data_IF_016470765368
#
_entry.id   IF_016470765368
#
_cell.length_a   1.000
_cell.length_b   1.000
_cell.length_c   1.000
_cell.angle_alpha   90.00
_cell.angle_beta   90.00
_cell.angle_gamma   90.00
#
_symmetry.space_group_name_H-M   'P 1'
#
loop_
_entity.id
_entity.type
_entity.pdbx_description
1 polymer ?
#
# COMPACT_ATOMS: atom_id res chain seq x y z
N UNK A 1 7.54 6.59 -84.16
CA UNK A 1 6.21 5.92 -83.58
C UNK A 1 6.89 4.68 -83.07
N UNK A 2 7.00 3.40 -83.81
CA UNK A 2 7.27 2.34 -83.39
C UNK A 2 8.34 1.93 -82.15
N UNK A 3 9.60 3.27 -82.12
CA UNK A 3 10.63 2.96 -81.41
C UNK A 3 10.33 3.35 -80.07
N UNK A 4 9.09 4.89 -80.08
CA UNK A 4 8.82 5.09 -78.78
C UNK A 4 7.41 4.37 -77.74
N UNK A 5 6.91 3.64 -78.73
CA UNK A 5 5.76 2.58 -78.42
C UNK A 5 6.89 1.50 -77.64
N UNK A 6 7.64 0.82 -78.50
CA UNK A 6 8.59 -0.02 -77.74
C UNK A 6 9.44 0.55 -76.37
N UNK A 7 10.16 1.61 -76.39
CA UNK A 7 10.91 2.42 -75.01
C UNK A 7 9.42 2.41 -74.32
N UNK A 8 7.98 2.81 -74.28
CA UNK A 8 7.09 2.73 -73.43
C UNK A 8 6.58 1.04 -73.08
N UNK A 9 6.59 0.49 -73.72
CA UNK A 9 6.13 -1.00 -73.49
C UNK A 9 7.73 -1.53 -72.49
N UNK A 10 8.52 -1.16 -72.68
CA UNK A 10 9.57 -1.22 -71.85
C UNK A 10 9.82 -0.85 -70.25
N UNK A 11 8.81 0.46 -70.12
CA UNK A 11 8.37 1.13 -69.00
C UNK A 11 9.02 2.46 -68.81
N UNK A 12 9.90 2.58 -70.18
CA UNK A 12 10.32 3.76 -70.32
C UNK A 12 9.47 5.25 -70.69
N UNK A 13 9.13 5.89 -69.64
CA UNK A 13 7.77 6.97 -69.52
C UNK A 13 9.09 7.90 -69.85
N UNK A 14 9.74 8.42 -70.60
CA UNK A 14 10.61 9.65 -70.38
C UNK A 14 10.72 9.90 -72.32
N UNK A 15 9.97 8.50 -72.97
CA UNK A 15 10.30 9.04 -74.43
C UNK A 15 9.46 9.41 -74.59
N UNK A 16 9.39 10.80 -75.65
CA UNK A 16 8.29 11.72 -76.68
C UNK A 16 8.75 11.42 -77.96
N UNK A 17 7.77 11.61 -78.69
CA UNK A 17 7.53 11.98 -80.34
C UNK A 17 7.31 13.76 -80.41
N UNK A 18 9.19 13.77 -80.85
CA UNK A 18 9.20 15.03 -81.14
C UNK A 18 8.66 15.61 -83.03
N UNK A 19 9.00 14.31 -83.68
CA UNK A 19 8.99 14.64 -85.18
C UNK A 19 7.25 14.50 -85.37
N UNK A 20 7.14 15.68 -85.97
CA UNK A 20 5.33 16.53 -86.61
C UNK A 20 4.92 15.29 -87.20
N UNK A 21 3.80 14.68 -87.39
CA UNK A 21 3.47 13.82 -88.19
C UNK A 21 2.49 14.65 -89.34
N UNK A 22 1.95 14.14 -90.37
CA UNK A 22 1.25 14.45 -91.08
C UNK A 22 -0.25 15.09 -90.01
N UNK A 23 -0.80 16.15 -90.82
CA UNK A 23 -1.89 16.38 -90.07
C UNK A 23 -3.39 15.92 -89.93
N UNK A 24 -3.45 14.31 -90.36
CA UNK A 24 -4.15 13.66 -90.60
C UNK A 24 -4.03 12.78 -89.01
N UNK A 25 -3.20 12.86 -88.65
CA UNK A 25 -2.08 11.82 -87.39
C UNK A 25 -1.47 12.36 -86.20
N UNK A 26 -1.51 13.96 -86.26
CA UNK A 26 -1.18 14.88 -85.30
C UNK A 26 -1.55 14.70 -84.09
N UNK A 27 -3.02 14.78 -84.26
CA UNK A 27 -3.88 14.04 -82.69
C UNK A 27 -3.54 12.91 -81.92
N UNK A 28 -2.73 11.99 -82.66
CA UNK A 28 -1.99 10.40 -82.29
C UNK A 28 -0.70 10.61 -81.52
N UNK A 29 0.13 11.37 -82.17
CA UNK A 29 1.33 12.04 -81.27
C UNK A 29 1.05 12.82 -79.94
N UNK A 30 0.30 13.90 -80.20
CA UNK A 30 -0.10 14.31 -79.04
C UNK A 30 -0.77 13.50 -77.80
N UNK A 31 -1.84 12.95 -78.15
CA UNK A 31 -2.48 12.01 -76.86
C UNK A 31 -1.21 10.90 -76.46
N UNK A 32 -0.38 10.53 -77.69
CA UNK A 32 1.10 9.49 -77.17
C UNK A 32 1.56 10.32 -75.76
N UNK A 33 1.69 11.45 -76.34
CA UNK A 33 2.83 12.24 -75.27
C UNK A 33 1.62 12.35 -74.17
N UNK A 34 0.80 12.62 -74.29
CA UNK A 34 -0.09 13.59 -73.28
C UNK A 34 -0.38 11.93 -72.16
N UNK A 35 -0.24 10.69 -72.88
CA UNK A 35 -0.79 9.80 -72.31
C UNK A 35 1.04 9.14 -71.48
N UNK A 36 2.09 9.39 -72.18
CA UNK A 36 3.29 9.17 -71.17
C UNK A 36 3.69 10.26 -69.62
N UNK A 37 2.71 11.45 -70.14
CA UNK A 37 3.05 12.10 -68.92
C UNK A 37 2.12 11.83 -68.38
N UNK A 38 1.13 11.44 -68.35
CA UNK A 38 0.05 11.47 -66.74
C UNK A 38 0.90 10.38 -66.66
N UNK A 39 1.40 9.36 -66.84
CA UNK A 39 1.95 7.80 -66.94
C UNK A 39 2.58 7.98 -65.77
N UNK A 40 3.76 9.06 -66.22
CA UNK A 40 4.93 9.52 -65.67
C UNK A 40 4.37 10.06 -64.01
N UNK A 41 3.79 11.08 -63.97
CA UNK A 41 2.48 11.47 -62.82
C UNK A 41 2.23 10.69 -62.18
N UNK A 42 1.44 9.61 -62.39
CA UNK A 42 0.95 8.48 -61.62
C UNK A 42 2.48 7.95 -60.80
N UNK A 43 3.14 7.16 -61.96
CA UNK A 43 4.32 6.48 -61.34
C UNK A 43 5.23 7.54 -59.94
N UNK A 44 5.59 9.08 -60.43
CA UNK A 44 5.86 9.86 -59.79
C UNK A 44 5.41 9.61 -58.34
N UNK A 45 3.76 9.73 -58.09
CA UNK A 45 2.55 9.72 -57.03
C UNK A 45 3.36 8.70 -56.47
N UNK A 46 2.84 7.30 -56.75
CA UNK A 46 3.37 5.67 -56.52
C UNK A 46 4.90 5.87 -55.74
N UNK A 47 5.52 6.23 -56.58
CA UNK A 47 7.17 6.14 -55.38
C UNK A 47 7.31 6.89 -54.56
N UNK A 48 6.75 8.25 -54.12
CA UNK A 48 6.47 9.52 -53.45
C UNK A 48 5.61 8.99 -51.88
N UNK A 49 4.56 7.74 -52.63
CA UNK A 49 3.38 7.66 -51.10
C UNK A 49 4.28 6.08 -50.52
N UNK A 50 4.90 5.54 -52.09
CA UNK A 50 5.89 4.16 -51.22
C UNK A 50 6.98 4.85 -50.37
N UNK A 51 7.68 5.78 -50.59
CA UNK A 51 9.05 6.33 -49.90
C UNK A 51 8.14 7.17 -48.10
N UNK A 52 7.16 7.38 -48.29
CA UNK A 52 6.23 7.79 -47.31
C UNK A 52 5.40 6.86 -46.21
N UNK A 53 5.58 5.89 -46.97
CA UNK A 53 4.89 4.61 -46.56
C UNK A 53 6.30 3.70 -45.58
N UNK A 54 7.71 4.16 -46.26
CA UNK A 54 8.44 3.60 -46.03
C UNK A 54 8.72 4.12 -44.35
N UNK A 55 8.99 5.71 -44.48
CA UNK A 55 9.12 6.57 -43.34
C UNK A 55 8.24 6.06 -43.00
N UNK A 56 7.25 6.30 -42.52
CA UNK A 56 6.17 5.91 -41.19
C UNK A 56 6.65 4.26 -40.68
N UNK A 57 6.59 3.68 -41.54
CA UNK A 57 7.06 1.98 -41.14
C UNK A 57 7.90 2.39 -40.29
N UNK A 58 9.29 2.69 -40.43
CA UNK A 58 10.56 2.65 -39.49
C UNK A 58 10.15 3.89 -38.00
N UNK A 59 9.20 4.76 -38.60
CA UNK A 59 8.71 6.11 -37.19
C UNK A 59 8.18 4.61 -36.31
N UNK A 60 7.01 4.04 -36.71
CA UNK A 60 6.41 3.01 -35.98
C UNK A 60 7.13 1.80 -35.47
N UNK A 61 7.91 1.39 -35.88
CA UNK A 61 9.18 0.12 -35.46
C UNK A 61 9.82 1.00 -34.18
N UNK A 62 10.49 1.87 -34.65
CA UNK A 62 10.97 3.09 -33.49
C UNK A 62 10.35 3.10 -32.40
N UNK A 63 8.98 3.71 -32.21
CA UNK A 63 8.11 4.11 -31.49
C UNK A 63 7.47 2.16 -30.43
N UNK A 64 7.43 1.23 -31.19
CA UNK A 64 6.75 0.12 -30.72
C UNK A 64 8.41 -0.61 -30.26
N UNK A 65 9.92 -0.27 -30.56
CA UNK A 65 10.80 -0.92 -29.64
C UNK A 65 10.85 0.05 -28.39
N UNK A 66 10.50 1.41 -28.65
CA UNK A 66 10.08 2.21 -27.33
C UNK A 66 9.12 1.41 -26.13
N UNK A 67 8.37 1.28 -26.76
CA UNK A 67 7.39 0.81 -26.10
C UNK A 67 7.28 -0.26 -25.23
N UNK A 68 7.92 -1.16 -26.09
CA UNK A 68 8.33 -2.74 -25.99
C UNK A 68 9.29 -2.49 -24.21
N UNK A 69 10.24 -1.45 -24.90
CA UNK A 69 11.57 -0.94 -23.38
C UNK A 69 10.79 -1.08 -21.95
N UNK A 70 9.72 0.21 -22.44
CA UNK A 70 8.75 0.55 -21.37
C UNK A 70 8.07 -0.28 -20.44
N UNK A 71 7.46 -1.24 -21.55
CA UNK A 71 6.57 -2.39 -20.68
C UNK A 71 7.09 -3.47 -20.01
N UNK A 72 9.18 -3.21 -20.73
CA UNK A 72 9.96 -4.60 -19.34
C UNK A 72 10.50 -3.86 -18.66
N UNK A 73 10.22 -2.41 -18.09
CA UNK A 73 10.59 -1.44 -17.48
C UNK A 73 9.28 -1.54 -16.15
N UNK A 74 8.02 -1.32 -16.80
CA UNK A 74 6.84 -1.56 -16.29
C UNK A 74 6.77 -2.59 -15.17
N UNK A 75 7.24 -4.08 -16.25
CA UNK A 75 7.27 -4.78 -15.85
C UNK A 75 8.19 -5.17 -14.16
N UNK A 76 8.99 -4.72 -14.44
CA UNK A 76 10.31 -4.84 -13.20
C UNK A 76 10.12 -4.01 -12.18
N UNK A 77 9.24 -2.83 -12.79
CA UNK A 77 9.04 -2.18 -11.69
C UNK A 77 7.67 -2.83 -10.77
N UNK A 78 6.24 -3.34 -11.53
CA UNK A 78 5.68 -3.73 -10.89
C UNK A 78 5.97 -5.30 -9.70
N UNK A 79 6.96 -6.05 -9.99
CA UNK A 79 7.78 -7.34 -9.74
C UNK A 79 7.98 -6.76 -8.01
N UNK A 80 9.03 -5.19 -8.33
CA UNK A 80 9.53 -4.83 -7.01
C UNK A 80 8.03 -4.53 -6.02
N UNK A 81 7.13 -3.76 -6.56
CA UNK A 81 5.86 -3.27 -6.03
C UNK A 81 5.46 -4.50 -5.37
N UNK A 82 5.51 -5.76 -6.26
CA UNK A 82 4.36 -7.61 -5.31
C UNK A 82 5.52 -7.70 -4.44
N UNK A 83 6.95 -7.70 -4.58
CA UNK A 83 7.71 -8.01 -3.28
C UNK A 83 7.87 -7.15 -1.66
N UNK A 84 7.38 -5.87 -1.95
CA UNK A 84 7.51 -4.94 -1.48
C UNK A 84 5.94 -5.55 -0.44
N UNK A 85 4.68 -5.53 -1.47
CA UNK A 85 3.53 -5.96 -0.42
C UNK A 85 3.75 -7.14 0.12
N UNK A 86 4.72 -8.22 -0.46
CA UNK A 86 4.99 -9.55 0.77
C UNK A 86 5.51 -8.98 1.99
N UNK A 87 6.87 -8.00 1.93
CA UNK A 87 7.22 -7.81 2.68
C UNK A 87 6.20 -6.93 4.10
N UNK A 88 5.26 -5.71 3.26
CA UNK A 88 4.24 -5.19 4.26
C UNK A 88 3.27 -5.97 4.74
N UNK A 89 2.96 -6.71 3.94
CA UNK A 89 2.04 -8.37 3.99
C UNK A 89 2.24 -9.65 5.39
N UNK A 90 4.00 -9.68 5.17
CA UNK A 90 4.35 -10.86 6.94
C UNK A 90 4.33 -9.52 8.09
N UNK A 91 4.77 -7.96 7.49
CA UNK A 91 4.86 -6.97 8.80
C UNK A 91 3.48 -7.21 9.07
N UNK A 92 2.47 -6.86 8.36
CA UNK A 92 0.96 -7.03 9.51
C UNK A 92 0.76 -7.73 10.09
N UNK A 93 0.85 -9.09 9.39
CA UNK A 93 0.85 -10.53 10.27
C UNK A 93 1.43 -10.89 11.87
N UNK A 94 2.94 -10.08 11.42
CA UNK A 94 3.48 -10.20 12.66
C UNK A 94 3.02 -9.08 13.77
N UNK A 95 2.57 -7.97 13.19
CA UNK A 95 1.86 -6.89 14.19
C UNK A 95 0.55 -7.72 14.95
N UNK A 96 -0.05 -8.27 14.05
CA UNK A 96 -1.50 -9.27 14.68
C UNK A 96 -1.11 -10.37 15.43
N UNK A 97 0.09 -11.12 15.28
CA UNK A 97 0.34 -11.75 16.37
C UNK A 97 0.85 -11.22 17.28
N UNK A 98 1.94 -10.11 17.42
CA UNK A 98 2.12 -9.84 18.52
C UNK A 98 0.69 -8.84 19.42
N UNK A 99 0.20 -8.27 18.91
CA UNK A 99 -0.94 -7.91 19.43
C UNK A 99 -1.89 -9.07 19.85
N UNK A 100 -2.05 -9.91 19.99
CA UNK A 100 -3.07 -11.15 20.33
C UNK A 100 -1.99 -11.74 21.54
N UNK A 101 -0.53 -11.32 21.31
CA UNK A 101 0.20 -11.92 22.37
C UNK A 101 -0.26 -11.06 23.55
N UNK A 102 0.18 -9.90 23.40
CA UNK A 102 0.00 -8.45 24.39
C UNK A 102 -1.72 -8.63 24.74
N UNK A 103 -2.39 -9.18 24.37
CA UNK A 103 -3.82 -9.74 24.95
C UNK A 103 -3.83 -10.59 25.82
N UNK A 104 -2.96 -11.63 25.51
CA UNK A 104 -2.83 -12.44 26.63
C UNK A 104 -1.90 -12.41 28.04
N UNK A 105 -1.19 -11.67 27.91
CA UNK A 105 -0.53 -11.07 28.83
C UNK A 105 -1.36 -9.95 29.60
N UNK A 106 -2.27 -9.12 29.41
CA UNK A 106 -3.26 -8.06 30.11
C UNK A 106 -4.21 -8.99 30.86
N UNK A 107 -4.60 -10.51 30.23
CA UNK A 107 -5.84 -11.18 30.45
C UNK A 107 -5.10 -11.89 31.73
N UNK A 108 -3.71 -12.39 31.52
CA UNK A 108 -3.34 -12.75 32.79
C UNK A 108 -2.68 -11.59 34.15
N UNK A 109 -2.12 -10.73 33.90
CA UNK A 109 -2.42 -9.66 34.71
C UNK A 109 -3.71 -9.00 35.21
N UNK A 110 -4.48 -8.84 34.35
CA UNK A 110 -5.90 -8.77 35.37
C UNK A 110 -6.14 -9.81 36.11
N UNK A 111 -6.32 -11.15 35.49
CA UNK A 111 -6.30 -11.87 36.85
C UNK A 111 -5.35 -12.10 37.65
N UNK A 112 -4.40 -11.79 38.16
CA UNK A 112 -3.45 -11.44 39.20
C UNK A 112 -4.27 -10.32 40.15
N UNK A 113 -4.36 -9.24 38.95
CA UNK A 113 -4.96 -8.19 39.98
C UNK A 113 -6.38 -8.63 40.57
N UNK A 114 -6.89 -9.40 40.17
CA UNK A 114 -8.01 -9.72 40.45
C UNK A 114 -8.45 -10.64 41.95
N UNK A 115 -6.95 -11.16 41.56
CA UNK A 115 -6.71 -12.42 43.27
C UNK A 115 -5.86 -11.58 44.24
N UNK A 116 -5.43 -10.55 43.83
CA UNK A 116 -4.51 -9.51 45.05
C UNK A 116 -5.39 -8.45 45.62
N UNK A 117 -6.46 -8.92 44.88
CA UNK A 117 -7.90 -7.77 45.10
C UNK A 117 -8.35 -8.63 46.67
N UNK A 118 -8.55 -10.07 46.48
CA UNK A 118 -9.36 -11.14 47.13
C UNK A 118 -8.52 -11.02 48.49
N UNK A 119 -7.17 -10.68 48.54
CA UNK A 119 -6.53 -10.98 49.36
C UNK A 119 -6.19 -9.84 50.19
N UNK A 120 -6.69 -8.40 49.47
CA UNK A 120 -6.20 -7.32 50.24
C UNK A 120 -7.55 -7.46 50.87
N UNK A 121 -8.48 -8.06 50.26
CA UNK A 121 -10.15 -7.73 51.31
C UNK A 121 -10.46 -9.12 52.58
N UNK A 122 -9.53 -10.16 52.02
CA UNK A 122 -9.02 -10.95 54.06
C UNK A 122 -8.07 -10.11 54.65
N UNK A 123 -7.23 -9.45 54.27
CA UNK A 123 -6.18 -8.65 55.18
C UNK A 123 -6.73 -7.34 55.86
N UNK A 124 -7.73 -6.47 55.27
CA UNK A 124 -8.79 -5.58 55.83
C UNK A 124 -9.60 -6.44 56.59
N UNK A 125 -9.92 -7.56 56.86
CA UNK A 125 -11.07 -8.16 56.95
C UNK A 125 -10.54 -8.68 58.77
N UNK A 126 -9.66 -9.05 58.46
CA UNK A 126 -8.19 -9.68 59.76
C UNK A 126 -8.52 -8.19 60.63
N UNK A 127 -7.73 -7.17 59.70
CA UNK A 127 -7.62 -5.70 60.99
C UNK A 127 -8.62 -5.48 61.32
N UNK A 128 -10.01 -5.91 60.90
CA UNK A 128 -11.37 -5.46 61.39
C UNK A 128 -11.62 -6.39 62.59
N UNK A 129 -11.39 -7.39 62.82
CA UNK A 129 -10.82 -8.20 63.64
C UNK A 129 -10.39 -8.08 65.07
N UNK A 130 -8.85 -7.77 64.65
CA UNK A 130 -8.26 -7.27 64.96
C UNK A 130 -8.17 -6.03 66.02
N UNK A 131 -9.08 -4.55 65.40
CA UNK A 131 -9.64 -3.84 65.97
C UNK A 131 -10.33 -4.07 67.12
N UNK A 132 -11.46 -4.87 66.62
CA UNK A 132 -13.09 -5.42 67.55
C UNK A 132 -11.85 -5.99 69.06
N UNK A 133 -11.19 -6.71 68.59
CA UNK A 133 -10.47 -7.90 69.74
C UNK A 133 -9.98 -6.43 70.70
N UNK A 134 -9.38 -5.46 69.97
CA UNK A 134 -8.28 -4.11 70.69
C UNK A 134 -9.73 -3.22 71.50
N UNK A 135 -10.78 -2.95 70.63
CA UNK A 135 -11.36 -2.32 71.56
C UNK A 135 -12.40 -2.90 73.15
N UNK A 136 -12.40 -4.40 72.96
CA UNK A 136 -12.72 -5.16 73.87
C UNK A 136 -11.61 -5.10 74.88
N UNK A 137 -10.24 -5.09 74.80
CA UNK A 137 -9.55 -5.16 75.69
C UNK A 137 -9.87 -3.96 76.32
N UNK A 138 -9.50 -2.96 75.45
CA UNK A 138 -10.08 -1.01 76.26
C UNK A 138 -11.51 -1.42 77.24
N UNK A 139 -12.15 -2.28 76.73
CA UNK A 139 -13.26 -2.00 77.59
C UNK A 139 -13.42 -3.15 78.93
N UNK A 140 -11.97 -3.85 78.85
CA UNK A 140 -11.64 -4.63 79.98
C UNK A 140 -10.68 -3.88 81.21
N UNK A 141 -9.59 -3.28 80.31
CA UNK A 141 -8.85 -2.26 81.09
C UNK A 141 -9.55 -1.00 81.81
N UNK A 142 -10.60 -0.83 80.94
CA UNK A 142 -11.80 -0.19 81.84
C UNK A 142 -12.34 -0.44 83.28
N UNK A 143 -12.54 -1.48 83.12
CA UNK A 143 -13.39 -2.45 84.03
C UNK A 143 -12.58 -2.42 85.45
N UNK A 144 -11.01 -2.35 84.87
CA UNK A 144 -9.95 -3.03 85.83
C UNK A 144 -9.88 -1.32 86.95
N UNK A 145 -9.50 -0.70 85.82
CA UNK A 145 -9.15 0.55 86.76
C UNK A 145 -10.58 1.20 87.63
N UNK A 146 -11.55 1.20 87.15
CA UNK A 146 -12.80 1.13 88.36
C UNK A 146 -12.88 -0.02 89.44
N UNK A 147 -12.25 -1.04 89.26
CA UNK A 147 -12.16 -1.95 90.47
C UNK A 147 -10.98 -1.97 91.11
N UNK A 148 -9.86 -0.86 90.61
CA UNK A 148 -8.68 -0.77 90.81
C UNK A 148 -8.68 0.50 91.86
N UNK A 149 -9.91 1.54 91.36
CA UNK A 149 -10.47 2.81 92.21
C UNK A 149 -11.33 2.32 93.50
N UNK A 150 -12.13 1.19 93.53
CA UNK A 150 -12.83 0.99 94.53
C UNK A 150 -12.24 0.24 95.38
N UNK A 151 -10.77 -0.68 95.34
CA UNK A 151 -10.03 -1.00 95.94
C UNK A 151 -9.16 -0.51 96.94
N UNK A 152 -9.15 0.84 96.10
CA UNK A 152 -7.93 1.66 96.88
C UNK A 152 -9.13 2.58 98.10
N UNK A 153 -9.85 2.89 97.43
CA UNK A 153 -10.75 3.82 98.49
C UNK A 153 -11.58 2.27 99.72
N UNK A 154 -11.36 1.07 99.42
CA UNK A 154 -11.61 0.13 100.51
C UNK A 154 -10.11 0.32 101.39
N UNK A 155 -9.05 0.34 100.86
CA UNK A 155 -7.90 0.23 101.47
C UNK A 155 -7.72 1.67 102.37
N UNK A 156 -8.44 2.77 101.85
CA UNK A 156 -8.31 3.70 102.61
C UNK A 156 -9.50 3.61 103.70
N UNK A 157 -10.01 3.18 103.89
CA UNK A 157 -11.12 3.26 104.59
C UNK A 157 -10.81 2.08 105.47
N UNK A 158 -10.26 0.77 105.37
CA UNK A 158 -9.45 0.57 106.10
C UNK A 158 -8.81 0.78 107.28
N UNK A 159 -7.79 1.36 106.69
CA UNK A 159 -6.63 2.33 107.08
C UNK A 159 -7.00 3.62 107.99
N UNK A 160 -8.20 4.17 108.17
CA UNK A 160 -8.84 4.75 108.61
C UNK A 160 -9.20 4.27 109.71
N UNK A 161 -10.04 3.08 109.90
CA UNK A 161 -10.68 2.26 110.98
C UNK A 161 -9.26 2.18 111.78
N UNK A 162 -8.21 1.51 111.15
CA UNK A 162 -7.81 0.55 111.80
C UNK A 162 -6.71 1.60 113.19
N UNK A 163 -6.77 3.12 112.35
CA UNK A 163 -6.03 4.25 112.92
C UNK A 163 -6.97 4.72 114.39
N UNK A 164 -8.52 4.47 114.49
CA UNK A 164 -9.49 4.97 115.31
C UNK A 164 -9.47 3.51 116.31
#
# INVERSE_FOLDING_TARGET
>A
LASALQALSGGDLTSRIDERFAEDYERLRSDFNATVDTLNDLIGSVVENATEIHARAEEISGASDDLSRRTENQAATLEETAAALDELTSSVRSSADGAAQVENVVREARGNAEQSGLVVKEAIGAMSEIKRSSDGISQIIGVIDDIAFQTNLLALNAGVEAAR
#
